data_IF_669339563638
#
_entry.id   IF_669339563638
#
_cell.length_a   1.000
_cell.length_b   1.000
_cell.length_c   1.000
_cell.angle_alpha   90.00
_cell.angle_beta   90.00
_cell.angle_gamma   90.00
#
_symmetry.space_group_name_H-M   'P 1'
#
loop_
_entity.id
_entity.type
_entity.pdbx_description
1 polymer ?
#
# COMPACT_ATOMS: atom_id res chain seq x y z
N UNK A 1 -10.93 -11.33 -8.80
CA UNK A 1 -10.66 -12.08 -8.61
C UNK A 1 -10.36 -12.51 -9.71
N UNK A 2 -9.85 -12.32 -11.50
CA UNK A 2 -9.54 -12.43 -12.16
C UNK A 2 -7.43 -12.21 -12.96
N UNK A 3 -6.68 -12.38 -11.79
CA UNK A 3 -5.35 -11.59 -11.92
C UNK A 3 -5.21 -9.98 -11.87
N UNK A 4 -6.89 -9.15 -12.18
CA UNK A 4 -6.49 -7.63 -12.21
C UNK A 4 -5.73 -7.41 -10.76
N UNK A 5 -4.53 -5.98 -10.72
CA UNK A 5 -4.02 -5.41 -10.08
C UNK A 5 -5.15 -4.49 -10.16
N UNK A 6 -5.28 -3.39 -8.82
CA UNK A 6 -6.30 -2.17 -8.38
C UNK A 6 -5.23 -1.60 -7.53
N UNK A 7 -5.25 -0.15 -8.08
CA UNK A 7 -4.63 0.69 -7.30
C UNK A 7 -5.45 1.45 -6.12
N UNK A 8 -5.43 0.82 -4.92
CA UNK A 8 -6.76 0.94 -3.75
C UNK A 8 -6.23 2.49 -3.36
N UNK A 9 -5.36 3.22 -3.42
CA UNK A 9 -4.87 4.40 -3.11
C UNK A 9 -3.51 5.20 -2.86
N UNK A 10 -3.48 6.19 -2.53
CA UNK A 10 -2.13 6.86 -2.54
C UNK A 10 -2.20 7.71 -1.23
N UNK A 11 -1.30 7.55 -0.25
CA UNK A 11 -0.83 8.51 0.80
C UNK A 11 0.17 9.42 0.65
N UNK A 12 0.63 10.67 0.24
CA UNK A 12 1.09 11.41 0.50
C UNK A 12 1.63 12.36 1.86
N UNK A 13 3.34 11.76 2.40
CA UNK A 13 3.84 12.20 3.53
C UNK A 13 4.44 13.43 3.50
N UNK A 14 3.98 14.91 4.00
CA UNK A 14 4.76 15.93 4.24
C UNK A 14 6.45 15.43 4.77
N UNK A 15 7.13 15.46 4.52
CA UNK A 15 8.83 15.71 4.86
C UNK A 15 8.82 16.04 6.12
N UNK A 16 9.50 15.39 7.25
CA UNK A 16 9.54 15.53 8.55
C UNK A 16 8.07 15.62 9.44
N UNK A 17 7.07 16.32 8.83
CA UNK A 17 6.02 16.59 9.98
C UNK A 17 4.99 15.31 9.68
N UNK A 18 4.93 14.06 9.07
CA UNK A 18 4.05 13.26 8.87
C UNK A 18 5.02 12.12 9.03
N UNK A 19 4.96 11.58 10.04
CA UNK A 19 4.68 9.62 10.06
C UNK A 19 4.55 8.63 8.92
N UNK A 20 4.85 8.24 8.17
CA UNK A 20 4.54 7.35 6.98
C UNK A 20 3.55 5.87 7.55
N UNK A 21 2.56 6.57 7.88
CA UNK A 21 1.94 5.31 8.57
C UNK A 21 0.36 5.90 8.14
N UNK A 22 -0.44 5.01 7.48
CA UNK A 22 -1.96 5.17 7.27
C UNK A 22 -2.53 3.91 7.21
N UNK A 23 -3.66 4.30 7.12
CA UNK A 23 -4.87 3.33 7.11
C UNK A 23 -6.06 3.41 6.16
N UNK A 24 -5.79 2.41 5.52
CA UNK A 24 -7.19 2.58 3.90
C UNK A 24 -8.48 1.33 4.92
N UNK A 25 -9.42 1.44 4.42
CA UNK A 25 -11.36 0.91 4.94
C UNK A 25 -11.25 0.51 3.44
N UNK A 26 -11.16 -0.63 3.13
CA UNK A 26 -11.28 -1.50 2.14
C UNK A 26 -12.11 -3.00 2.10
N UNK A 27 -13.33 -3.14 1.32
CA UNK A 27 -14.28 -4.54 1.37
C UNK A 27 -12.98 -5.63 1.58
N UNK A 28 -12.55 -5.89 2.46
CA UNK A 28 -10.87 -7.05 2.39
C UNK A 28 -11.33 -8.51 1.82
N UNK A 29 -12.42 -9.31 1.82
CA UNK A 29 -12.95 -9.97 1.64
C UNK A 29 -13.06 -9.78 -0.28
N UNK A 30 -12.95 -9.06 -0.54
CA UNK A 30 -12.87 -9.07 -2.40
C UNK A 30 -11.64 -9.18 -2.96
N UNK A 31 -10.12 -8.91 -1.70
CA UNK A 31 -8.78 -8.43 -2.32
C UNK A 31 -8.66 -10.45 -1.87
N UNK A 32 -7.88 -10.79 -2.86
CA UNK A 32 -6.75 -12.31 -2.69
C UNK A 32 -5.60 -12.03 -2.02
N UNK A 33 -4.88 -11.01 -2.28
CA UNK A 33 -3.92 -9.85 -1.67
C UNK A 33 -3.62 -8.63 -1.78
N UNK A 34 -3.09 -8.08 -0.48
CA UNK A 34 -2.33 -6.71 -0.84
C UNK A 34 -1.34 -6.21 -0.70
N UNK A 35 -1.01 -5.34 -2.02
CA UNK A 35 0.64 -5.03 -1.85
C UNK A 35 0.71 -3.31 -1.62
N UNK A 36 1.86 -3.29 -0.39
CA UNK A 36 1.77 -2.18 -0.34
C UNK A 36 3.21 -1.71 -1.06
N UNK A 37 3.64 -0.42 -1.35
CA UNK A 37 4.44 0.04 -2.13
C UNK A 37 4.37 1.26 -1.26
N UNK A 38 6.04 1.63 -1.26
CA UNK A 38 6.94 2.51 -0.22
C UNK A 38 7.80 3.15 -1.13
N UNK A 39 8.17 4.89 -1.27
CA UNK A 39 8.79 5.23 -1.52
C UNK A 39 9.48 6.31 -0.78
N UNK A 40 10.85 5.74 -0.86
CA UNK A 40 12.22 6.82 0.28
C UNK A 40 13.01 7.62 -0.81
N UNK A 41 13.18 8.69 -0.49
CA UNK A 41 13.70 9.84 -1.78
C UNK A 41 15.40 9.41 -1.58
N UNK A 42 15.90 8.72 -0.75
CA UNK A 42 17.16 8.05 -0.59
C UNK A 42 17.71 6.51 -0.67
N UNK A 43 16.48 5.85 -1.06
CA UNK A 43 16.65 4.71 -0.42
C UNK A 43 15.53 3.70 -1.94
N UNK A 44 15.22 4.31 -2.63
CA UNK A 44 13.88 3.84 -3.58
C UNK A 44 13.05 3.74 -3.56
N UNK A 45 12.30 2.25 -3.58
CA UNK A 45 11.44 1.75 -3.86
C UNK A 45 11.55 0.49 -2.90
N UNK A 46 10.41 0.18 -2.13
CA UNK A 46 10.26 -1.06 -0.91
C UNK A 46 8.80 -1.55 -1.49
N UNK A 47 8.80 -3.16 -1.62
CA UNK A 47 7.60 -3.61 -1.74
C UNK A 47 7.29 -4.37 -0.32
N UNK A 48 5.81 -4.72 0.20
CA UNK A 48 5.64 -6.25 0.86
C UNK A 48 4.13 -6.30 0.46
N UNK A 49 3.87 -7.55 0.21
CA UNK A 49 2.53 -8.57 -0.14
C UNK A 49 2.41 -9.13 1.10
N UNK A 50 1.08 -9.08 1.36
CA UNK A 50 0.40 -9.90 2.30
C UNK A 50 -1.03 -10.43 1.67
N UNK A 51 -1.27 -11.80 1.53
CA UNK A 51 -1.96 -12.74 1.06
C UNK A 51 -2.92 -12.35 2.33
N UNK A 52 -4.74 -12.74 1.80
CA UNK A 52 -5.40 -12.66 2.73
C UNK A 52 -6.77 -13.44 2.76
N UNK A 53 -6.72 -14.47 3.96
CA UNK A 53 -7.39 -15.67 4.26
C UNK A 53 -8.64 -15.75 3.84
#
# INVERSE_FOLDING_TARGET
KDGQVIDIGRANFAPVYANPNVRFQVPVAEFKSFMALEYCNIHGLWENCVEVE
#
